data_IF_043620487799
#
_entry.id   IF_043620487799
#
_cell.length_a   1.000
_cell.length_b   1.000
_cell.length_c   1.000
_cell.angle_alpha   90.00
_cell.angle_beta   90.00
_cell.angle_gamma   90.00
#
_symmetry.space_group_name_H-M   'P 1'
#
loop_
_entity.id
_entity.type
_entity.pdbx_description
1 polymer ?
#
# COMPACT_ATOMS: atom_id res chain seq x y z
N UNK A 1 7.09 -23.17 -23.48
CA UNK A 1 6.99 -22.36 -22.23
C UNK A 1 5.87 -22.76 -21.17
N UNK A 2 6.36 -23.18 -19.84
CA UNK A 2 5.55 -23.81 -18.50
C UNK A 2 4.74 -22.62 -18.44
N UNK A 3 3.11 -22.48 -18.73
CA UNK A 3 2.14 -21.87 -18.02
C UNK A 3 2.66 -22.03 -16.46
N UNK A 4 3.02 -20.90 -15.45
CA UNK A 4 2.84 -20.82 -14.36
C UNK A 4 1.02 -20.93 -13.60
N UNK A 5 0.71 -21.89 -12.88
CA UNK A 5 0.04 -21.63 -12.34
C UNK A 5 -0.07 -21.21 -10.92
N UNK A 6 -0.79 -20.54 -10.15
CA UNK A 6 -0.83 -20.66 -9.06
C UNK A 6 -2.24 -19.76 -8.39
N UNK A 7 -2.92 -20.33 -7.65
CA UNK A 7 -3.79 -19.83 -6.56
C UNK A 7 -4.12 -19.01 -6.45
N UNK A 8 -5.75 -18.50 -6.67
CA UNK A 8 -6.89 -17.68 -5.84
C UNK A 8 -7.46 -18.53 -5.27
N UNK A 9 -7.00 -18.14 -3.58
CA UNK A 9 -8.32 -18.92 -2.64
C UNK A 9 -9.35 -18.13 -2.15
N UNK A 10 -10.72 -17.47 -2.87
CA UNK A 10 -11.59 -16.77 -2.25
C UNK A 10 -12.26 -17.93 -1.53
N UNK A 11 -12.37 -17.69 -0.08
CA UNK A 11 -13.38 -18.40 0.97
C UNK A 11 -14.90 -18.12 0.78
N UNK A 12 -15.64 -18.77 -0.17
CA UNK A 12 -16.98 -18.47 -0.05
C UNK A 12 -17.92 -18.73 1.01
N UNK A 13 -18.28 -17.53 1.46
CA UNK A 13 -18.81 -17.62 2.81
C UNK A 13 -20.25 -18.09 2.64
N UNK A 14 -20.97 -19.18 1.38
CA UNK A 14 -21.93 -19.76 1.56
C UNK A 14 -22.92 -18.30 0.66
N UNK A 15 -22.05 -17.44 0.18
CA UNK A 15 -22.88 -16.17 -0.91
C UNK A 15 -22.58 -16.39 -2.40
N UNK A 16 -23.49 -17.07 -3.02
CA UNK A 16 -22.90 -16.97 -4.41
C UNK A 16 -23.57 -15.96 -4.94
N UNK A 17 -22.65 -15.25 -6.25
CA UNK A 17 -23.09 -13.73 -7.06
C UNK A 17 -24.63 -14.10 -7.46
N UNK A 18 -24.94 -13.15 -7.61
CA UNK A 18 -26.83 -12.88 -7.68
C UNK A 18 -27.10 -13.50 -9.58
N UNK A 19 -26.12 -13.66 -9.92
CA UNK A 19 -25.83 -13.99 -11.54
C UNK A 19 -25.76 -15.70 -11.51
N UNK A 20 -25.54 -16.30 -10.71
CA UNK A 20 -25.81 -18.10 -10.72
C UNK A 20 -26.58 -18.80 -10.23
N UNK A 21 -27.42 -19.20 -11.13
CA UNK A 21 -28.10 -19.81 -11.45
C UNK A 21 -28.34 -21.26 -10.38
N UNK A 22 -29.50 -21.53 -9.60
CA UNK A 22 -29.89 -22.75 -8.39
C UNK A 22 -29.02 -23.83 -9.48
N UNK A 23 -28.94 -24.22 -10.51
CA UNK A 23 -28.56 -25.49 -10.58
C UNK A 23 -27.34 -25.33 -11.30
N UNK A 24 -26.40 -24.26 -11.35
CA UNK A 24 -25.04 -24.27 -11.61
C UNK A 24 -24.28 -23.76 -10.36
N UNK A 25 -25.10 -23.98 -8.99
CA UNK A 25 -24.57 -24.03 -7.68
C UNK A 25 -23.76 -25.28 -7.58
N UNK A 26 -24.53 -26.45 -7.97
CA UNK A 26 -24.26 -27.83 -7.60
C UNK A 26 -23.05 -28.20 -8.64
N UNK A 27 -23.11 -27.60 -10.20
CA UNK A 27 -21.75 -27.46 -10.85
C UNK A 27 -20.38 -27.04 -9.83
N UNK A 28 -20.72 -25.28 -9.87
CA UNK A 28 -19.83 -25.16 -9.18
C UNK A 28 -19.14 -25.49 -8.20
N UNK A 29 -20.10 -25.94 -7.22
CA UNK A 29 -19.46 -26.96 -5.63
C UNK A 29 -19.14 -28.08 -6.37
N UNK A 30 -18.94 -28.71 -7.11
CA UNK A 30 -18.69 -30.30 -7.71
C UNK A 30 -16.93 -29.88 -8.44
N UNK A 31 -17.34 -28.49 -9.32
CA UNK A 31 -15.76 -28.13 -10.07
C UNK A 31 -14.82 -27.16 -8.41
N UNK A 32 -15.45 -26.33 -7.84
CA UNK A 32 -14.77 -25.81 -6.95
C UNK A 32 -14.80 -26.56 -5.53
N UNK A 33 -15.08 -27.94 -5.08
CA UNK A 33 -15.18 -27.97 -3.74
C UNK A 33 -16.10 -27.82 -2.60
N UNK A 34 -16.31 -27.94 -1.16
CA UNK A 34 -17.20 -27.31 -0.69
C UNK A 34 -16.35 -26.02 0.34
N UNK A 35 -16.75 -25.05 -0.77
CA UNK A 35 -16.52 -23.77 -0.58
C UNK A 35 -14.75 -23.21 -0.30
N UNK A 36 -13.60 -24.53 -1.01
CA UNK A 36 -12.51 -23.98 -1.57
C UNK A 36 -12.25 -24.49 -3.17
N UNK A 37 -11.78 -23.28 -3.72
CA UNK A 37 -11.93 -23.37 -4.82
C UNK A 37 -10.99 -24.35 -5.47
N UNK A 38 -11.00 -25.51 -6.28
CA UNK A 38 -10.34 -26.46 -6.86
C UNK A 38 -9.58 -26.05 -8.33
N UNK A 39 -8.49 -25.79 -8.48
CA UNK A 39 -7.31 -25.56 -9.50
C UNK A 39 -7.57 -26.63 -10.65
N UNK A 40 -7.97 -26.65 -11.62
CA UNK A 40 -7.71 -27.81 -12.69
C UNK A 40 -7.27 -26.74 -13.58
N UNK A 41 -5.72 -27.31 -13.93
CA UNK A 41 -5.02 -27.12 -14.64
C UNK A 41 -5.94 -27.70 -16.18
N UNK A 42 -6.09 -26.92 -17.18
CA UNK A 42 -6.35 -27.40 -18.39
C UNK A 42 -5.22 -26.98 -19.34
N UNK A 43 -4.62 -28.03 -19.93
CA UNK A 43 -3.84 -27.96 -20.89
C UNK A 43 -4.49 -27.82 -22.32
N UNK A 44 -4.67 -26.26 -23.07
CA UNK A 44 -5.40 -26.05 -24.47
C UNK A 44 -4.80 -25.81 -25.23
N UNK A 45 -4.55 -27.05 -26.14
CA UNK A 45 -3.83 -26.66 -27.37
C UNK A 45 -4.45 -24.90 -28.04
N UNK A 46 -3.48 -24.81 -28.15
CA UNK A 46 -3.62 -22.97 -28.38
C UNK A 46 -4.27 -22.27 -29.97
N UNK A 47 -4.39 -23.50 -31.34
CA UNK A 47 -5.06 -23.51 -31.92
C UNK A 47 -6.71 -23.90 -31.83
N UNK A 48 -7.00 -24.33 -30.69
CA UNK A 48 -8.32 -24.83 -30.41
C UNK A 48 -9.15 -23.37 -30.32
N UNK A 49 -10.32 -23.45 -30.87
CA UNK A 49 -11.44 -22.48 -31.00
C UNK A 49 -12.93 -23.11 -29.63
N UNK A 50 -12.70 -24.08 -29.58
CA UNK A 50 -13.44 -23.84 -28.41
C UNK A 50 -13.35 -25.10 -27.37
N UNK A 51 -13.11 -25.09 -26.26
CA UNK A 51 -12.88 -25.89 -24.99
C UNK A 51 -14.22 -26.60 -24.05
N UNK A 52 -14.61 -27.60 -24.29
CA UNK A 52 -15.82 -28.71 -23.82
C UNK A 52 -15.57 -28.87 -22.60
N UNK A 53 -16.05 -28.58 -21.28
CA UNK A 53 -15.91 -29.29 -19.91
C UNK A 53 -17.19 -29.42 -19.71
N UNK A 54 -16.79 -31.58 -20.17
CA UNK A 54 -18.13 -32.12 -19.78
C UNK A 54 -18.11 -32.88 -17.94
N UNK A 55 -18.78 -31.57 -17.49
CA UNK A 55 -19.34 -32.55 -16.27
C UNK A 55 -20.54 -33.35 -16.58
N UNK A 56 -19.96 -34.97 -15.56
CA UNK A 56 -20.93 -35.84 -15.56
C UNK A 56 -22.24 -35.50 -14.45
N UNK A 57 -22.67 -35.24 -15.22
CA UNK A 57 -25.09 -35.43 -15.22
C UNK A 57 -25.30 -35.58 -16.38
N UNK A 58 -25.37 -36.73 -16.62
CA UNK A 58 -26.16 -37.55 -17.95
C UNK A 58 -26.74 -36.66 -18.26
N UNK A 59 -26.52 -35.53 -19.37
CA UNK A 59 -27.69 -34.57 -20.64
C UNK A 59 -27.38 -35.06 -21.92
N UNK A 60 -28.84 -35.32 -22.43
CA UNK A 60 -28.55 -34.91 -24.07
C UNK A 60 -28.49 -33.55 -24.55
N UNK A 61 -28.33 -32.82 -24.39
CA UNK A 61 -28.24 -31.16 -24.07
C UNK A 61 -27.28 -30.21 -23.57
N UNK A 62 -26.43 -29.27 -24.06
CA UNK A 62 -25.67 -28.83 -23.17
C UNK A 62 -26.55 -27.80 -22.24
N UNK A 63 -26.21 -27.26 -20.96
CA UNK A 63 -27.47 -27.00 -19.71
C UNK A 63 -27.27 -25.08 -20.29
N UNK A 64 -25.88 -25.25 -20.66
CA UNK A 64 -25.79 -23.26 -21.08
C UNK A 64 -24.63 -23.65 -22.10
N UNK A 65 -24.40 -22.19 -22.96
CA UNK A 65 -23.24 -22.25 -23.84
C UNK A 65 -22.67 -20.71 -22.99
N UNK A 66 -21.30 -20.05 -22.33
CA UNK A 66 -20.67 -19.29 -22.30
C UNK A 66 -19.12 -18.89 -22.68
N UNK A 67 -19.35 -17.34 -23.54
CA UNK A 67 -17.87 -16.96 -24.05
C UNK A 67 -16.87 -16.67 -23.15
N UNK A 68 -16.02 -17.77 -23.02
CA UNK A 68 -14.40 -17.58 -22.34
C UNK A 68 -13.60 -16.91 -22.64
N UNK A 69 -12.34 -15.69 -22.18
CA UNK A 69 -11.59 -15.37 -22.42
C UNK A 69 -10.86 -16.12 -21.63
N UNK A 70 -9.60 -16.67 -22.57
CA UNK A 70 -8.26 -17.10 -22.18
C UNK A 70 -7.47 -15.68 -22.00
N UNK A 71 -6.75 -15.35 -20.81
CA UNK A 71 -5.53 -14.19 -20.50
C UNK A 71 -4.26 -14.82 -20.42
N UNK A 72 -3.61 -14.67 -20.53
CA UNK A 72 -2.10 -15.45 -19.66
C UNK A 72 -1.79 -14.58 -18.89
N UNK A 73 -1.67 -14.82 -17.66
CA UNK A 73 -0.99 -14.33 -16.10
C UNK A 73 -0.71 -12.72 -16.44
N UNK A 74 0.64 -12.71 -16.78
CA UNK A 74 0.86 -11.45 -16.94
C UNK A 74 0.02 -10.36 -17.84
N UNK A 75 -0.84 -11.13 -18.85
CA UNK A 75 -1.82 -9.99 -19.60
C UNK A 75 -3.32 -9.85 -18.33
N UNK A 76 -3.79 -11.01 -17.62
CA UNK A 76 -4.47 -10.65 -16.75
C UNK A 76 -4.21 -9.92 -15.54
N UNK A 77 -2.96 -9.71 -14.97
CA UNK A 77 -2.21 -8.40 -14.20
C UNK A 77 -2.63 -7.06 -14.89
N UNK A 78 -1.69 -6.91 -16.01
CA UNK A 78 -2.10 -5.61 -16.74
C UNK A 78 -3.58 -5.31 -17.23
N UNK A 79 -4.28 -6.03 -17.18
CA UNK A 79 -5.89 -5.93 -17.32
C UNK A 79 -6.33 -5.15 -16.49
N UNK A 80 -6.78 -3.94 -16.79
CA UNK A 80 -7.20 -2.73 -15.80
C UNK A 80 -9.32 -2.78 -15.51
N UNK A 81 -9.50 -3.60 -16.34
CA UNK A 81 -11.02 -4.07 -16.61
C UNK A 81 -11.49 -5.17 -15.50
N UNK A 82 -10.13 -5.66 -15.25
CA UNK A 82 -10.28 -7.04 -14.18
C UNK A 82 -9.90 -6.88 -12.64
N UNK A 83 -10.12 -7.16 -11.98
CA UNK A 83 -10.20 -7.07 -10.69
C UNK A 83 -8.55 -7.94 -10.25
N UNK A 84 -7.97 -8.02 -9.20
CA UNK A 84 -6.52 -8.56 -8.99
C UNK A 84 -6.86 -9.30 -8.59
N UNK A 85 -6.12 -11.07 -8.78
CA UNK A 85 -6.49 -12.18 -8.93
C UNK A 85 -5.68 -12.47 -7.01
N UNK A 86 -5.20 -11.13 -6.44
CA UNK A 86 -5.03 -11.43 -5.17
C UNK A 86 -5.53 -10.88 -3.90
N UNK A 87 -5.05 -10.93 -3.46
CA UNK A 87 -5.76 -10.42 -1.60
C UNK A 87 -4.04 -10.28 -1.10
N UNK A 88 -3.71 -8.89 -0.52
CA UNK A 88 -2.82 -8.61 0.44
C UNK A 88 -2.48 -7.65 1.44
N UNK A 89 -3.19 -8.11 2.49
CA UNK A 89 -3.16 -6.88 3.78
C UNK A 89 -2.34 -6.17 3.59
N UNK A 90 -2.34 -5.06 4.00
CA UNK A 90 -0.95 -3.98 4.22
C UNK A 90 0.01 -4.26 5.44
N UNK A 91 -0.43 -4.92 6.11
CA UNK A 91 0.12 -5.28 7.65
C UNK A 91 0.01 -6.90 8.05
N UNK A 92 1.42 -7.56 8.41
CA UNK A 92 1.61 -8.83 8.83
C UNK A 92 0.49 -8.44 9.92
N UNK A 93 -0.58 -8.29 10.25
CA UNK A 93 -1.46 -9.16 11.90
C UNK A 93 -2.58 -10.22 11.11
N UNK A 94 -2.22 -11.02 11.78
CA UNK A 94 -3.03 -12.27 11.82
C UNK A 94 -4.50 -11.53 12.12
N UNK A 95 -5.35 -11.85 11.20
CA UNK A 95 -6.70 -10.71 11.31
C UNK A 95 -7.64 -10.81 12.33
N UNK A 96 -7.31 -11.82 13.47
CA UNK A 96 -8.40 -11.64 14.42
C UNK A 96 -7.43 -10.21 15.64
N UNK A 97 -6.21 -10.37 15.30
CA UNK A 97 -5.99 -9.66 16.05
C UNK A 97 -6.32 -7.79 15.98
N UNK A 98 -6.21 -7.79 14.55
CA UNK A 98 -6.90 -6.38 13.49
C UNK A 98 -8.51 -5.74 14.13
N UNK A 99 -9.10 -6.57 14.24
CA UNK A 99 -10.85 -6.89 14.91
C UNK A 99 -10.44 -6.42 16.49
N UNK A 100 -9.55 -6.44 16.96
CA UNK A 100 -9.23 -6.03 18.19
C UNK A 100 -8.70 -5.05 18.41
N UNK A 101 -7.66 -4.20 17.82
CA UNK A 101 -7.44 -3.16 17.29
C UNK A 101 -8.51 -2.22 16.49
N UNK A 102 -9.62 -3.06 16.04
CA UNK A 102 -10.70 -1.52 15.53
C UNK A 102 -10.67 -0.75 17.06
N UNK A 103 -11.13 -1.43 17.89
CA UNK A 103 -11.41 -0.79 19.18
C UNK A 103 -10.83 0.61 19.30
N UNK A 104 -9.20 0.52 18.53
CA UNK A 104 -8.10 1.24 19.10
C UNK A 104 -8.41 2.37 17.82
N UNK A 105 -9.58 3.69 17.66
CA UNK A 105 -10.07 4.14 16.51
C UNK A 105 -9.00 5.31 16.35
N UNK A 106 -8.09 5.47 17.54
CA UNK A 106 -6.96 6.61 17.94
C UNK A 106 -5.91 6.22 17.24
N UNK A 107 -4.99 7.28 16.30
CA UNK A 107 -4.18 6.89 16.05
C UNK A 107 -3.56 7.35 17.38
N UNK A 108 -2.01 6.21 18.26
CA UNK A 108 -1.63 7.05 19.39
C UNK A 108 -0.55 7.67 18.86
N UNK A 109 -0.31 8.57 19.06
CA UNK A 109 1.08 9.97 18.93
C UNK A 109 1.51 9.04 19.87
N UNK A 110 3.04 7.80 19.20
CA UNK A 110 4.00 8.17 20.31
C UNK A 110 4.16 8.42 21.56
N UNK A 111 4.46 7.74 22.47
CA UNK A 111 4.49 8.62 23.98
C UNK A 111 5.90 9.59 23.65
N UNK A 112 5.55 10.82 24.42
CA UNK A 112 6.01 11.99 24.20
C UNK A 112 7.55 12.10 24.30
N UNK A 113 8.14 11.11 25.58
CA UNK A 113 9.65 10.57 25.62
C UNK A 113 9.93 10.03 24.41
N UNK A 114 9.77 9.02 23.42
CA UNK A 114 9.66 8.25 22.51
C UNK A 114 10.53 9.02 21.23
N UNK A 115 10.62 10.50 21.24
CA UNK A 115 10.53 10.71 19.50
C UNK A 115 11.74 11.61 19.61
N UNK A 116 12.68 11.14 19.78
CA UNK A 116 14.32 11.85 19.60
C UNK A 116 15.07 11.53 18.55
N UNK A 117 15.45 12.98 17.80
CA UNK A 117 16.03 12.83 16.53
C UNK A 117 17.50 11.77 16.66
N UNK A 118 17.72 10.67 15.71
CA UNK A 118 18.77 9.88 15.28
C UNK A 118 19.97 10.87 14.66
N UNK A 119 21.80 10.63 14.61
CA UNK A 119 22.40 11.55 13.68
C UNK A 119 22.55 13.11 14.03
N UNK A 120 22.47 13.39 15.40
CA UNK A 120 22.48 14.36 15.68
C UNK A 120 23.55 15.42 15.31
N UNK A 121 24.51 14.24 15.26
CA UNK A 121 26.37 15.21 14.69
C UNK A 121 26.58 15.01 13.53
N UNK A 122 25.77 14.22 12.78
CA UNK A 122 25.55 14.53 10.73
C UNK A 122 25.43 15.47 10.68
N UNK A 123 24.24 16.64 11.10
CA UNK A 123 23.62 17.59 10.41
C UNK A 123 22.70 16.74 9.47
N UNK A 124 22.24 16.09 9.71
CA UNK A 124 21.36 15.47 8.80
C UNK A 124 19.80 14.16 9.85
N UNK A 125 19.32 15.13 10.68
CA UNK A 125 18.96 13.58 11.84
C UNK A 125 18.24 13.23 10.84
N UNK A 126 17.89 12.29 11.98
CA UNK A 126 17.23 11.14 11.34
C UNK A 126 15.75 11.02 12.46
N UNK A 127 14.49 11.03 12.40
CA UNK A 127 13.21 10.91 13.16
C UNK A 127 12.62 9.22 12.37
N UNK A 128 12.19 8.60 13.46
CA UNK A 128 11.64 6.92 13.45
C UNK A 128 10.05 7.18 13.98
N UNK A 129 9.59 7.13 12.46
CA UNK A 129 7.66 7.72 12.77
C UNK A 129 6.93 6.47 12.39
N UNK A 130 6.21 6.33 13.18
CA UNK A 130 4.91 5.34 12.56
C UNK A 130 4.24 5.69 10.85
N UNK A 131 3.64 4.98 10.13
CA UNK A 131 3.52 5.88 8.76
C UNK A 131 2.30 6.96 9.31
N UNK A 132 1.23 6.88 10.00
CA UNK A 132 0.55 7.58 9.96
C UNK A 132 1.14 9.02 11.30
N UNK A 133 1.97 8.80 11.92
CA UNK A 133 2.90 9.83 12.14
C UNK A 133 3.42 10.80 11.29
N UNK A 134 3.94 9.61 10.56
CA UNK A 134 4.68 10.55 8.65
C UNK A 134 3.61 11.31 8.06
N UNK A 135 1.97 11.12 8.04
CA UNK A 135 1.06 11.69 7.81
C UNK A 135 0.60 12.89 8.53
N UNK A 136 0.88 12.73 10.05
CA UNK A 136 0.20 14.02 11.16
C UNK A 136 1.58 15.02 11.15
N UNK A 137 2.71 14.60 11.30
CA UNK A 137 3.96 15.33 11.71
C UNK A 137 4.46 16.04 10.19
N UNK A 138 4.69 17.72 11.12
CA UNK A 138 5.56 18.24 10.13
C UNK A 138 6.80 18.06 10.59
N UNK A 139 7.72 18.78 9.72
CA UNK A 139 9.10 19.18 9.97
C UNK A 139 9.18 20.12 9.46
N UNK A 140 10.19 21.13 10.19
CA UNK A 140 10.47 22.40 9.68
C UNK A 140 11.85 22.57 10.11
N UNK A 141 12.57 23.86 9.76
CA UNK A 141 14.32 24.26 10.33
C UNK A 141 14.23 25.95 10.00
N UNK A 142 14.96 26.20 11.02
CA UNK A 142 14.78 27.66 10.79
C UNK A 142 16.08 28.11 11.81
N UNK A 143 16.80 28.82 11.02
CA UNK A 143 18.09 29.73 11.88
C UNK A 143 17.74 30.25 13.44
N UNK A 144 18.60 30.28 14.39
CA UNK A 144 18.99 30.89 15.69
C UNK A 144 17.83 31.91 15.49
N UNK A 145 17.73 33.17 14.23
CA UNK A 145 17.32 34.09 14.13
C UNK A 145 15.92 33.94 13.07
N UNK A 146 15.70 33.02 13.31
CA UNK A 146 14.08 32.70 13.23
C UNK A 146 13.56 32.74 11.51
N UNK A 147 14.75 32.60 10.96
CA UNK A 147 14.96 32.54 9.05
C UNK A 147 14.44 31.21 8.67
N UNK A 148 13.63 30.64 7.92
CA UNK A 148 13.48 29.33 7.53
C UNK A 148 14.53 29.22 6.58
N UNK A 149 14.84 27.75 7.19
CA UNK A 149 16.23 26.96 5.84
C UNK A 149 14.96 26.22 5.05
N UNK A 150 16.17 26.28 4.04
CA UNK A 150 15.15 25.31 2.61
C UNK A 150 15.62 24.33 2.92
N UNK A 151 14.58 23.07 3.99
CA UNK A 151 15.22 21.96 4.24
C UNK A 151 14.37 20.87 3.49
N UNK A 152 14.25 19.67 3.22
CA UNK A 152 13.32 18.76 3.04
C UNK A 152 13.94 17.43 3.59
N UNK A 153 12.24 16.97 3.73
CA UNK A 153 12.18 15.34 4.54
C UNK A 153 12.58 14.60 3.21
N UNK A 154 13.74 13.51 3.70
CA UNK A 154 13.63 12.18 3.01
C UNK A 154 13.08 11.10 3.69
N UNK A 155 12.36 10.35 3.07
CA UNK A 155 12.39 9.05 3.69
C UNK A 155 13.18 8.40 3.25
N UNK A 156 14.42 7.42 4.24
CA UNK A 156 15.30 6.46 3.70
C UNK A 156 14.79 5.26 3.75
N UNK A 157 15.09 4.43 2.33
CA UNK A 157 15.02 3.43 1.96
C UNK A 157 15.15 2.74 3.46
N UNK A 158 14.69 1.70 3.74
CA UNK A 158 15.30 0.62 4.72
C UNK A 158 15.20 -0.75 4.09
N UNK A 159 16.70 -1.69 4.18
CA UNK A 159 17.02 -2.61 3.39
C UNK A 159 16.68 -3.72 4.60
N UNK A 160 16.03 -4.57 4.12
CA UNK A 160 15.41 -5.53 4.79
C UNK A 160 15.77 -7.11 4.24
N UNK A 161 16.24 -7.74 4.91
CA UNK A 161 16.37 -9.41 4.08
C UNK A 161 15.72 -9.50 3.79
N UNK A 162 15.14 -9.82 2.30
CA UNK A 162 14.08 -10.38 1.55
C UNK A 162 13.62 -12.03 2.50
N UNK A 163 12.51 -11.66 3.36
CA UNK A 163 11.81 -13.05 4.22
C UNK A 163 10.73 -13.37 3.10
N UNK A 164 11.13 -14.67 2.55
CA UNK A 164 10.01 -15.01 1.39
C UNK A 164 8.54 -14.81 1.26
N UNK A 165 7.77 -14.77 0.42
CA UNK A 165 6.70 -15.34 0.31
C UNK A 165 6.08 -14.27 0.93
N UNK A 166 5.50 -13.08 0.38
CA UNK A 166 4.91 -11.79 0.80
C UNK A 166 5.20 -10.68 1.43
N UNK A 167 5.90 -11.04 2.52
CA UNK A 167 6.26 -10.17 3.60
C UNK A 167 7.19 -8.71 3.21
N UNK A 168 7.50 -8.44 1.69
CA UNK A 168 7.90 -7.46 1.40
C UNK A 168 6.83 -6.45 0.79
N UNK A 169 5.49 -6.74 0.72
CA UNK A 169 4.64 -6.25 0.13
C UNK A 169 3.70 -5.66 0.99
N UNK A 170 4.30 -5.94 2.74
CA UNK A 170 3.87 -5.22 3.79
C UNK A 170 4.19 -3.09 4.11
N UNK A 171 3.73 -2.54 4.74
CA UNK A 171 3.85 -1.78 5.25
C UNK A 171 4.72 -2.03 6.75
N UNK A 172 6.08 -1.16 6.96
CA UNK A 172 6.75 -1.18 7.92
C UNK A 172 5.91 -0.16 8.89
N UNK A 173 5.92 -0.33 10.19
CA UNK A 173 5.81 -0.19 11.83
C UNK A 173 6.51 1.07 11.88
N UNK A 174 7.28 1.31 11.23
CA UNK A 174 8.11 2.44 10.98
C UNK A 174 8.86 3.06 9.95
N UNK A 175 8.08 4.29 9.41
CA UNK A 175 9.63 5.24 8.08
C UNK A 175 10.38 6.22 9.15
N UNK A 176 11.82 5.98 8.49
CA UNK A 176 12.79 6.46 8.78
C UNK A 176 13.27 8.21 8.11
N UNK A 177 12.74 9.27 8.93
CA UNK A 177 13.00 10.15 7.94
C UNK A 177 14.35 11.11 8.41
N UNK A 178 14.88 11.59 7.21
CA UNK A 178 15.89 12.42 7.44
C UNK A 178 15.94 13.78 7.10
N UNK A 179 16.42 14.44 7.38
CA UNK A 179 16.17 16.08 7.36
C UNK A 179 17.54 16.43 6.61
N UNK A 180 17.48 16.71 5.54
CA UNK A 180 18.64 17.37 4.71
C UNK A 180 18.40 18.80 3.92
N UNK A 181 19.34 19.95 3.62
CA UNK A 181 19.60 20.43 2.38
C UNK A 181 18.55 19.94 1.39
N UNK A 182 18.33 21.29 0.62
CA UNK A 182 17.78 20.90 -0.56
C UNK A 182 18.59 20.52 -1.78
N UNK A 183 19.85 20.65 -1.70
CA UNK A 183 21.47 20.06 -2.25
C UNK A 183 21.33 18.67 -2.03
N UNK A 184 20.97 18.15 -0.98
CA UNK A 184 20.71 16.68 -0.38
C UNK A 184 22.05 16.27 0.79
N UNK A 185 22.79 17.72 1.34
CA UNK A 185 23.56 17.55 1.99
C UNK A 185 23.16 17.85 3.85
N UNK A 186 23.90 18.27 4.39
CA UNK A 186 23.43 18.28 5.94
C UNK A 186 22.57 20.08 5.83
N UNK A 187 22.05 19.88 6.66
CA UNK A 187 20.86 20.94 7.03
C UNK A 187 21.77 22.14 7.79
N UNK A 188 22.63 22.52 8.41
CA UNK A 188 23.48 22.57 9.47
C UNK A 188 24.60 23.32 8.47
N UNK A 189 25.23 23.28 7.61
CA UNK A 189 26.42 23.89 6.41
C UNK A 189 26.15 25.04 6.50
N UNK A 190 25.49 25.91 6.17
CA UNK A 190 25.39 27.57 6.81
C UNK A 190 25.31 27.92 8.32
N UNK A 191 25.25 27.20 9.07
CA UNK A 191 25.32 27.41 10.62
C UNK A 191 24.66 26.58 11.43
N UNK A 192 24.40 27.07 12.47
CA UNK A 192 23.90 26.70 13.50
C UNK A 192 22.16 26.59 12.57
N UNK A 193 20.91 24.91 13.26
CA UNK A 193 19.89 25.39 12.90
C UNK A 193 18.98 24.48 14.39
N UNK A 194 17.80 25.18 14.01
CA UNK A 194 17.10 24.69 15.37
C UNK A 194 15.63 24.15 14.45
N UNK A 195 15.69 22.84 14.62
CA UNK A 195 14.99 21.45 14.12
C UNK A 195 13.16 21.66 14.88
N UNK A 196 12.34 21.76 13.72
CA UNK A 196 10.98 22.07 15.06
C UNK A 196 10.25 20.55 14.54
N UNK A 197 9.55 19.82 15.21
CA UNK A 197 9.05 18.80 15.04
C UNK A 197 7.39 19.17 15.12
N UNK A 198 6.43 19.39 14.80
CA UNK A 198 5.18 19.24 15.49
C UNK A 198 4.22 18.35 14.91
N UNK A 199 3.62 17.56 15.44
CA UNK A 199 2.84 16.40 15.48
C UNK A 199 1.32 16.40 16.19
N UNK A 200 0.26 16.03 15.02
CA UNK A 200 -1.23 16.11 15.60
C UNK A 200 -1.38 15.04 16.14
N UNK A 201 -2.51 14.63 16.54
CA UNK A 201 -3.28 13.05 17.05
C UNK A 201 -3.84 13.35 15.68
N UNK A 202 -4.77 11.95 15.37
CA UNK A 202 -5.07 11.31 14.63
C UNK A 202 -6.35 10.67 14.80
N UNK A 203 -7.12 10.48 13.73
CA UNK A 203 -8.54 9.25 14.07
C UNK A 203 -8.95 9.01 12.22
N UNK A 204 -9.13 7.63 12.31
CA UNK A 204 -9.09 6.63 11.05
C UNK A 204 -10.57 7.51 10.70
N UNK A 205 -11.26 7.92 9.65
CA UNK A 205 -12.98 8.33 9.74
C UNK A 205 -12.70 7.81 7.96
N UNK A 206 -14.12 6.99 7.76
CA UNK A 206 -14.42 6.52 6.43
C UNK A 206 -14.38 8.33 5.76
N UNK A 207 -13.33 8.06 4.24
CA UNK A 207 -13.42 8.99 3.21
C UNK A 207 -14.61 8.92 2.08
N UNK A 208 -15.21 10.71 2.24
CA UNK A 208 -16.50 10.26 1.10
C UNK A 208 -15.80 10.22 -0.24
N UNK A 209 -15.85 8.82 -0.68
CA UNK A 209 -15.40 8.32 -1.96
C UNK A 209 -15.52 7.73 -2.13
N UNK A 210 -16.26 7.59 -4.01
CA UNK A 210 -17.09 6.38 -4.66
C UNK A 210 -15.78 5.53 -5.04
N UNK A 211 -15.77 4.29 -5.04
CA UNK A 211 -15.19 3.27 -5.92
C UNK A 211 -15.46 3.06 -6.92
N UNK A 212 -16.28 3.41 -7.19
CA UNK A 212 -17.40 3.14 -8.53
C UNK A 212 -17.05 1.27 -8.78
N UNK A 213 -17.09 0.98 -10.18
CA UNK A 213 -17.49 -0.61 -10.31
C UNK A 213 -15.58 -1.09 -10.63
N UNK A 214 -15.04 -0.02 -10.59
CA UNK A 214 -13.19 -0.90 -9.99
C UNK A 214 -12.99 -0.33 -9.08
N UNK A 215 -13.27 -0.99 -7.83
CA UNK A 215 -13.23 -0.42 -6.54
C UNK A 215 -11.66 -0.65 -6.02
N UNK A 216 -11.06 -1.71 -7.25
CA UNK A 216 -9.26 -1.83 -7.17
C UNK A 216 -8.28 -1.16 -7.73
N UNK A 217 -9.45 0.32 -8.41
CA UNK A 217 -8.28 1.12 -9.01
C UNK A 217 -9.06 2.63 -8.65
N UNK A 218 -7.79 2.80 -7.81
CA UNK A 218 -8.13 4.25 -7.14
C UNK A 218 -7.86 5.53 -7.67
N UNK A 219 -8.76 6.45 -8.24
CA UNK A 219 -7.82 7.78 -8.70
C UNK A 219 -7.59 8.72 -7.78
N UNK A 220 -5.94 8.83 -7.42
CA UNK A 220 -6.12 9.72 -6.77
C UNK A 220 -5.99 10.83 -6.46
N UNK A 221 -5.87 11.66 -7.79
CA UNK A 221 -6.54 13.02 -8.07
C UNK A 221 -7.54 13.47 -7.35
N UNK A 222 -8.97 12.19 -7.92
CA UNK A 222 -10.00 12.61 -7.00
C UNK A 222 -10.10 12.18 -6.08
N UNK A 223 -9.11 11.16 -5.03
CA UNK A 223 -9.50 10.68 -3.84
C UNK A 223 -8.38 12.15 -2.93
N UNK A 224 -7.28 12.85 -3.58
CA UNK A 224 -6.76 13.79 -2.96
C UNK A 224 -6.94 14.78 -2.96
N UNK A 225 -7.89 15.44 -4.06
CA UNK A 225 -8.23 16.81 -5.07
C UNK A 225 -6.74 17.77 -5.29
N UNK A 226 -5.60 16.50 -5.72
CA UNK A 226 -4.53 16.90 -6.43
C UNK A 226 -3.91 16.33 -7.50
N UNK A 227 -3.38 16.26 -8.12
CA UNK A 227 -2.16 15.43 -8.91
C UNK A 227 -1.48 14.89 -8.24
N UNK A 228 -1.14 13.06 -8.29
CA UNK A 228 -0.44 12.51 -7.54
C UNK A 228 0.87 12.75 -7.15
N UNK A 229 2.03 13.24 -6.44
CA UNK A 229 3.25 13.44 -6.80
C UNK A 229 4.54 11.83 -7.01
N UNK A 230 4.94 11.88 -7.87
CA UNK A 230 5.53 10.40 -8.14
C UNK A 230 6.61 10.06 -7.01
N UNK A 231 7.17 11.61 -6.54
CA UNK A 231 8.35 11.03 -6.09
C UNK A 231 7.65 10.64 -4.51
N UNK A 232 6.64 10.98 -4.10
CA UNK A 232 5.60 11.08 -2.81
C UNK A 232 6.23 8.90 -2.42
N UNK A 233 6.78 9.25 -1.28
CA UNK A 233 6.91 7.72 -0.55
C UNK A 233 5.66 7.08 -0.77
N UNK A 234 5.51 5.65 -0.97
CA UNK A 234 4.30 5.10 -0.75
C UNK A 234 3.63 4.40 1.04
N UNK A 235 4.48 4.66 1.31
CA UNK A 235 4.23 4.75 3.20
C UNK A 235 3.95 5.98 3.68
N UNK A 236 4.21 7.38 3.23
CA UNK A 236 3.11 8.54 3.44
C UNK A 236 2.03 8.57 2.87
N UNK A 237 1.22 7.87 1.67
CA UNK A 237 0.25 7.62 1.29
C UNK A 237 -0.74 7.00 1.83
N UNK A 238 -0.35 5.63 2.49
CA UNK A 238 -0.37 4.85 3.25
C UNK A 238 -0.60 4.91 4.66
N UNK A 239 -0.21 6.28 4.70
CA UNK A 239 0.07 6.41 6.29
C UNK A 239 -0.87 7.34 6.56
N UNK A 240 -1.73 8.57 5.47
CA UNK A 240 -2.91 8.55 5.44
C UNK A 240 -4.17 8.07 4.52
N UNK A 241 -4.43 7.24 3.84
CA UNK A 241 -5.10 6.59 3.63
C UNK A 241 -4.99 5.31 3.55
N UNK A 242 -6.22 4.30 4.11
CA UNK A 242 -6.34 3.05 3.85
C UNK A 242 -7.48 2.31 2.87
N UNK A 243 -6.84 1.30 2.58
CA UNK A 243 -8.30 0.96 1.65
C UNK A 243 -8.35 -0.69 2.12
N UNK A 244 -9.95 -0.14 2.60
CA UNK A 244 -10.71 -1.44 3.61
C UNK A 244 -10.79 -2.20 2.42
N UNK A 245 -11.38 -3.75 3.10
CA UNK A 245 -12.14 -4.75 2.40
C UNK A 245 -13.16 -4.61 2.75
N UNK A 246 -14.36 -5.90 2.19
CA UNK A 246 -15.21 -5.83 3.16
C UNK A 246 -15.35 -6.41 4.71
N UNK A 247 -14.16 -6.55 5.10
CA UNK A 247 -13.89 -7.43 6.43
C UNK A 247 -13.08 -6.63 7.25
N UNK A 248 -12.83 -5.81 6.98
CA UNK A 248 -12.26 -4.50 7.71
C UNK A 248 -10.65 -4.40 7.57
N UNK A 249 -10.39 -5.23 6.79
CA UNK A 249 -8.58 -5.40 6.21
C UNK A 249 -8.30 -3.87 5.78
N UNK A 250 -7.26 -3.96 6.25
CA UNK A 250 -6.52 -2.84 5.21
C UNK A 250 -5.49 -3.67 4.13
N UNK A 251 -5.65 -3.31 2.50
CA UNK A 251 -5.36 -3.56 1.67
C UNK A 251 -3.80 -2.97 1.43
N UNK A 252 -2.57 -3.53 0.69
CA UNK A 252 -1.54 -3.33 0.00
C UNK A 252 -2.17 -2.74 -1.30
N UNK A 253 -1.02 -2.07 -2.20
CA UNK A 253 -1.12 -2.03 -3.19
C UNK A 253 0.13 -2.77 -4.18
N UNK A 254 -0.32 -2.19 -5.74
CA UNK A 254 0.12 -3.55 -6.24
C UNK A 254 0.70 -1.64 -7.38
N UNK A 255 1.98 -2.63 -8.15
CA UNK A 255 2.77 -2.02 -9.23
C UNK A 255 1.65 -1.80 -10.04
N UNK A 256 2.28 -0.65 -10.69
CA UNK A 256 1.15 0.01 -12.08
C UNK A 256 1.38 -1.39 -13.21
N UNK A 257 2.64 -2.08 -13.79
CA UNK A 257 2.72 -2.94 -14.11
C UNK A 257 3.34 -4.43 -13.75
N UNK A 258 3.38 -5.25 -14.50
CA UNK A 258 3.60 -6.86 -13.79
C UNK A 258 5.10 -7.09 -14.08
N UNK A 259 5.48 -6.02 -15.08
CA UNK A 259 7.54 -6.46 -15.04
C UNK A 259 7.79 -6.23 -13.93
N UNK A 260 8.49 -6.41 -13.29
CA UNK A 260 9.58 -6.53 -12.01
C UNK A 260 8.57 -5.91 -10.93
N UNK A 261 7.65 -6.95 -10.73
CA UNK A 261 6.60 -6.95 -9.25
C UNK A 261 7.46 -7.31 -8.35
N UNK A 262 8.10 -8.31 -8.25
CA UNK A 262 8.60 -8.35 -7.09
C UNK A 262 9.71 -7.71 -6.46
N UNK A 263 10.12 -6.40 -7.56
CA UNK A 263 11.22 -5.45 -7.08
C UNK A 263 10.84 -4.17 -6.56
N UNK A 264 9.50 -4.21 -6.15
CA UNK A 264 8.54 -3.14 -5.74
C UNK A 264 7.77 -3.26 -4.18
N UNK A 265 8.65 -2.53 -3.31
CA UNK A 265 8.11 -2.72 -1.94
C UNK A 265 7.29 -1.34 -1.45
N UNK A 266 6.09 -1.28 -1.36
CA UNK A 266 5.36 -0.40 -0.81
C UNK A 266 5.50 0.91 0.31
N UNK A 267 6.81 0.12 1.36
CA UNK A 267 7.11 0.40 2.42
C UNK A 267 8.82 1.34 1.80
N UNK A 268 9.13 1.03 1.25
CA UNK A 268 10.69 1.74 0.71
C UNK A 268 10.20 2.50 -0.35
N UNK A 269 9.42 2.33 -0.98
CA UNK A 269 9.63 2.49 -2.91
C UNK A 269 8.74 3.89 -2.86
N UNK A 270 9.00 5.05 -3.93
CA UNK A 270 7.84 5.87 -4.41
C UNK A 270 6.81 5.66 -5.16
N UNK A 271 6.09 6.77 -5.24
CA UNK A 271 4.78 6.52 -5.73
C UNK A 271 4.73 6.06 -7.21
N UNK A 272 5.32 6.53 -7.81
CA UNK A 272 5.82 6.48 -9.60
C UNK A 272 5.48 5.25 -9.75
N UNK A 273 6.34 3.97 -9.24
CA UNK A 273 6.12 2.45 -10.24
C UNK A 273 4.70 2.05 -9.79
N UNK A 274 3.72 2.19 -8.64
CA UNK A 274 2.37 1.97 -8.61
C UNK A 274 1.39 2.74 -9.22
N UNK A 275 1.76 4.09 -9.88
CA UNK A 275 0.81 4.88 -10.93
C UNK A 275 0.62 4.28 -12.20
N UNK A 276 -0.70 3.68 -12.38
CA UNK A 276 -1.26 3.41 -13.38
C UNK A 276 -1.75 4.96 -14.02
N UNK A 277 -1.20 4.67 -15.52
CA UNK A 277 -1.38 6.40 -16.07
C UNK A 277 -0.69 7.82 -15.54
N UNK A 278 0.27 7.61 -14.36
CA UNK A 278 0.40 8.64 -13.36
C UNK A 278 -0.31 9.16 -12.99
N UNK A 279 -1.74 8.00 -12.48
CA UNK A 279 -2.66 9.04 -11.90
C UNK A 279 -3.65 7.83 -10.88
N UNK A 280 -3.61 6.59 -11.33
CA UNK A 280 -4.52 5.54 -10.53
C UNK A 280 -3.69 4.84 -9.59
N UNK A 281 -3.70 4.26 -8.43
CA UNK A 281 -3.41 3.54 -7.54
C UNK A 281 -3.87 2.49 -7.80
N UNK A 282 -3.45 0.71 -8.02
CA UNK A 282 -3.89 -0.24 -7.84
C UNK A 282 -3.59 -1.06 -7.03
N UNK A 283 -4.94 -1.12 -5.93
CA UNK A 283 -5.21 -1.99 -4.51
C UNK A 283 -4.73 -3.38 -4.89
N UNK A 284 -4.29 -4.24 -3.62
CA UNK A 284 -4.39 -5.75 -3.66
C UNK A 284 -5.14 -6.70 -3.43
N UNK A 285 -6.42 -6.38 -3.67
CA UNK A 285 -7.68 -7.04 -3.72
C UNK A 285 -8.96 -6.09 -4.12
N UNK A 286 -9.97 -5.93 -3.50
CA UNK A 286 -11.36 -5.40 -3.45
C UNK A 286 -11.63 -4.48 -1.98
N UNK A 287 -11.39 -3.14 -2.58
CA UNK A 287 -11.94 -2.18 -1.52
C UNK A 287 -13.19 -2.33 -1.24
N UNK A 288 -14.08 -1.96 -0.17
CA UNK A 288 -15.26 -2.25 0.21
C UNK A 288 -15.42 -0.34 0.52
N UNK A 289 -14.48 0.00 1.33
CA UNK A 289 -14.35 1.49 1.30
C UNK A 289 -13.29 2.12 1.70
N UNK A 290 -12.97 3.38 1.28
CA UNK A 290 -11.83 3.99 1.96
C UNK A 290 -11.72 4.76 2.96
N UNK A 291 -10.64 4.32 3.75
CA UNK A 291 -10.59 5.29 4.91
C UNK A 291 -9.54 7.05 4.88
N UNK A 292 -9.66 7.73 5.73
CA UNK A 292 -8.33 8.99 5.52
C UNK A 292 -8.31 8.90 7.41
N UNK A 293 -7.42 9.60 7.37
CA UNK A 293 -6.93 9.91 8.96
C UNK A 293 -7.19 11.76 9.15
N UNK A 294 -7.98 11.95 10.09
CA UNK A 294 -7.78 13.68 9.95
C UNK A 294 -7.20 13.72 11.19
N UNK A 295 -6.30 15.22 10.59
CA UNK A 295 -5.78 15.29 11.98
C UNK A 295 -6.63 16.29 12.86
N UNK A 296 -6.33 15.84 14.26
CA UNK A 296 -6.72 16.84 15.34
C UNK A 296 -5.51 17.32 15.85
N UNK A 297 -5.50 17.67 17.40
CA UNK A 297 -4.73 18.59 18.01
C UNK A 297 -3.41 17.99 17.89
N UNK A 298 -2.71 19.28 18.39
CA UNK A 298 -1.08 19.27 18.32
C UNK A 298 -0.76 18.69 19.29
N UNK A 299 0.02 17.61 19.69
CA UNK A 299 -0.09 16.55 20.71
C UNK A 299 1.48 16.62 21.11
N UNK A 300 2.39 17.16 20.35
CA UNK A 300 3.77 17.23 19.78
C UNK A 300 4.33 18.12 19.36
N UNK A 301 4.65 18.91 20.02
CA UNK A 301 5.71 20.33 19.37
C UNK A 301 7.23 19.72 20.41
N UNK A 302 8.07 19.85 19.46
CA UNK A 302 9.78 19.97 19.79
C UNK A 302 10.28 20.69 18.65
N UNK A 303 11.99 20.62 19.73
CA UNK A 303 12.76 21.29 19.09
C UNK A 303 13.87 21.02 19.61
N UNK A 304 15.20 20.98 18.31
CA UNK A 304 16.60 20.47 18.68
C UNK A 304 16.98 21.68 18.54
N UNK A 305 18.32 22.39 18.56
CA UNK A 305 19.38 22.53 17.90
C UNK A 305 20.45 21.59 17.41
N UNK A 306 20.71 21.70 16.04
CA UNK A 306 21.32 21.47 15.71
C UNK A 306 22.83 22.71 15.61
N UNK A 307 23.96 21.81 15.55
CA UNK A 307 25.28 22.88 15.83
C UNK A 307 25.61 23.33 14.21
N UNK A 308 26.16 24.29 14.01
CA UNK A 308 27.13 24.47 13.11
C UNK A 308 28.02 23.64 12.52
N UNK A 309 28.00 22.49 11.17
CA UNK A 309 28.56 21.76 11.02
C UNK A 309 29.99 22.13 11.21
N UNK A 310 31.20 21.91 11.75
CA UNK A 310 32.64 22.09 11.91
C UNK A 310 33.08 21.96 10.09
N UNK A 311 33.70 23.13 10.04
CA UNK A 311 34.38 23.45 8.74
C UNK A 311 35.52 22.36 9.00
N UNK A 312 35.88 21.22 8.45
CA UNK A 312 37.49 20.26 8.35
C UNK A 312 38.77 20.97 8.12
N UNK A 313 39.37 21.38 9.43
CA UNK A 313 40.02 21.80 9.43
C UNK A 313 41.29 20.89 8.27
N UNK A 314 41.47 21.32 7.22
CA UNK A 314 42.41 20.82 6.42
C UNK A 314 43.89 20.90 6.99
N UNK A 315 44.01 20.08 7.67
CA UNK A 315 45.72 19.82 8.26
C UNK A 315 46.69 20.25 7.11
N UNK A 316 47.31 21.73 7.47
CA UNK A 316 48.20 21.98 6.74
C UNK A 316 49.70 21.10 6.81
#
# INVERSE_FOLDING_TARGET
>A
MPLGIEHVAERNNGLWPDWVRPGERDLFATILGNGSARLLPLHIDPKARAVTVAVRVLADQPAFSKAVRFIPYKARYNALDIGPGVHIPLNFVPSRLFSELRGEQQVRAMADDKLKPLAMDSGAPIFALSPEQSALCTLSATTPNGKPVAARRQVIRQEYPTFGDGVDRQMLDTLLWRLIANDGGPANTEGAVELGLRCRTGQWQTANYDLGDRPWLIDLERLTGQQPDPAMPVGVLLGRYRFMDADGQPLSVLPAQFDNFWDYQPANDRLAPFLVDGRYLRIAGQPASVEVVKPGDITIDRRWTLPAAETPQHAR
#
